data_IF_249428766333
#
_entry.id   IF_249428766333
#
_cell.length_a   1.000
_cell.length_b   1.000
_cell.length_c   1.000
_cell.angle_alpha   90.00
_cell.angle_beta   90.00
_cell.angle_gamma   90.00
#
_symmetry.space_group_name_H-M   'P 1'
#
loop_
_entity.id
_entity.type
_entity.pdbx_description
1 polymer ?
#
# COMPACT_ATOMS: atom_id res chain seq x y z
N UNK A 1 7.01 29.07 7.63
CA UNK A 1 6.85 28.52 8.86
C UNK A 1 6.31 26.95 7.97
N UNK A 2 7.66 25.85 7.94
CA UNK A 2 7.05 24.61 6.97
C UNK A 2 6.92 23.91 8.18
N UNK A 3 5.63 23.70 8.23
CA UNK A 3 4.56 22.79 8.68
C UNK A 3 4.85 21.70 8.03
N UNK A 4 5.55 20.58 8.90
CA UNK A 4 6.24 19.73 8.02
C UNK A 4 5.08 18.79 7.41
N UNK A 5 6.08 18.11 6.13
CA UNK A 5 5.06 17.17 5.29
C UNK A 5 4.52 16.07 6.06
N UNK A 6 5.18 15.47 7.18
CA UNK A 6 5.25 14.57 8.16
C UNK A 6 3.86 14.62 8.67
N UNK A 7 2.83 16.25 8.89
CA UNK A 7 1.94 16.55 9.76
C UNK A 7 0.85 16.38 8.09
N UNK A 8 1.13 17.01 7.08
CA UNK A 8 -0.18 16.22 6.12
C UNK A 8 -0.19 15.33 5.89
N UNK A 9 0.68 14.02 5.99
CA UNK A 9 0.64 12.82 5.57
C UNK A 9 -0.46 12.14 6.68
N UNK A 10 -0.10 12.29 7.92
CA UNK A 10 -1.46 12.11 8.82
C UNK A 10 -2.88 12.76 8.87
N UNK A 11 -2.55 13.52 8.19
CA UNK A 11 -4.28 14.55 7.39
C UNK A 11 -4.93 13.45 6.64
N UNK A 12 -3.54 12.84 5.44
CA UNK A 12 -4.20 12.03 4.37
C UNK A 12 -4.63 10.52 4.50
N UNK A 13 -3.85 10.23 5.85
CA UNK A 13 -4.68 8.78 6.68
C UNK A 13 -5.90 9.10 7.06
N UNK A 14 -6.09 10.41 8.01
CA UNK A 14 -7.34 10.75 8.59
C UNK A 14 -8.62 10.93 7.20
N UNK A 15 -8.42 10.92 6.10
CA UNK A 15 -9.41 11.38 4.97
C UNK A 15 -9.33 10.14 4.15
N UNK A 16 -8.72 9.17 4.31
CA UNK A 16 -8.89 7.78 3.65
C UNK A 16 -10.20 7.22 3.51
N UNK A 17 -10.43 6.82 2.41
CA UNK A 17 -11.97 5.74 2.41
C UNK A 17 -11.54 4.83 3.32
N UNK A 18 -12.67 4.50 4.07
CA UNK A 18 -12.78 3.37 5.20
C UNK A 18 -12.52 1.90 4.77
N UNK A 19 -12.77 1.21 3.54
CA UNK A 19 -12.40 -0.02 2.83
C UNK A 19 -10.52 0.14 3.15
N UNK A 20 -10.30 1.43 2.28
CA UNK A 20 -8.53 1.16 2.15
C UNK A 20 -7.77 1.42 4.04
N UNK A 21 -8.74 2.04 4.61
CA UNK A 21 -8.03 2.14 6.16
C UNK A 21 -8.37 0.58 6.24
N UNK A 22 -9.06 0.25 6.15
CA UNK A 22 -9.58 -1.54 6.96
C UNK A 22 -8.23 -2.47 6.47
N UNK A 23 -8.16 -2.33 5.19
CA UNK A 23 -6.80 -3.09 4.66
C UNK A 23 -5.71 -2.76 5.16
N UNK A 24 -5.45 -1.24 5.38
CA UNK A 24 -4.40 -0.70 6.43
C UNK A 24 -4.15 -1.56 7.70
N UNK A 25 -5.44 -1.56 8.46
CA UNK A 25 -5.12 -1.58 9.67
C UNK A 25 -4.72 -3.36 9.97
N UNK A 26 -5.71 -4.17 9.21
CA UNK A 26 -5.66 -5.75 9.03
C UNK A 26 -4.03 -5.55 8.14
N UNK A 27 -3.44 -5.22 7.54
CA UNK A 27 -2.04 -5.36 7.32
C UNK A 27 -1.21 -4.95 8.22
N UNK A 28 -1.18 -3.96 9.28
CA UNK A 28 -0.68 -4.17 10.17
C UNK A 28 -0.78 -5.03 11.24
N UNK A 29 -2.07 -5.96 11.96
CA UNK A 29 -2.21 -6.54 12.40
C UNK A 29 -1.27 -7.97 12.15
N UNK A 30 -1.17 -8.29 10.68
CA UNK A 30 -0.67 -9.22 10.26
C UNK A 30 1.09 -9.26 10.60
N UNK A 31 1.44 -8.21 10.57
CA UNK A 31 2.60 -7.80 10.80
C UNK A 31 2.78 -7.51 11.76
N UNK A 32 1.97 -7.44 13.43
CA UNK A 32 2.52 -7.50 14.55
C UNK A 32 2.35 -8.60 15.10
N UNK A 33 1.50 -9.66 14.74
CA UNK A 33 1.30 -10.82 15.32
C UNK A 33 2.17 -12.16 14.98
N UNK A 34 2.82 -11.71 13.81
CA UNK A 34 4.28 -12.16 12.80
C UNK A 34 5.36 -11.71 13.72
N UNK A 35 5.94 -10.81 14.69
CA UNK A 35 6.63 -10.11 14.88
C UNK A 35 6.55 -10.05 16.70
N UNK A 36 5.58 -10.29 16.64
CA UNK A 36 4.83 -10.07 18.45
C UNK A 36 6.30 -10.93 19.18
N UNK A 37 6.58 -12.06 18.33
CA UNK A 37 7.53 -13.08 19.24
C UNK A 37 8.70 -13.75 18.30
N UNK A 38 9.85 -13.53 18.71
CA UNK A 38 10.97 -13.52 18.25
C UNK A 38 10.76 -15.58 17.13
N UNK A 39 10.40 -16.19 18.19
CA UNK A 39 9.38 -17.52 17.78
C UNK A 39 8.58 -17.34 16.36
N UNK A 40 7.96 -16.81 16.56
CA UNK A 40 7.03 -16.48 15.46
C UNK A 40 8.04 -15.54 13.66
N UNK A 41 8.50 -14.55 14.27
CA UNK A 41 9.47 -13.96 13.35
C UNK A 41 10.42 -15.25 12.86
N UNK A 42 11.20 -16.43 13.82
CA UNK A 42 11.47 -17.28 13.00
C UNK A 42 10.72 -18.70 12.12
N UNK A 43 9.55 -18.58 12.87
CA UNK A 43 9.02 -19.96 11.88
C UNK A 43 8.33 -18.93 10.76
N UNK A 44 8.09 -17.86 10.80
CA UNK A 44 8.06 -17.32 9.32
C UNK A 44 9.07 -17.04 8.09
N UNK A 45 9.66 -17.01 8.99
CA UNK A 45 11.46 -17.28 7.93
C UNK A 45 11.65 -18.32 7.43
N UNK A 46 11.47 -19.18 7.96
CA UNK A 46 11.61 -20.91 7.71
C UNK A 46 10.89 -21.02 6.76
N UNK A 47 9.35 -21.13 6.90
CA UNK A 47 8.35 -21.02 6.03
C UNK A 47 8.61 -20.12 4.37
N UNK A 48 9.25 -18.75 4.97
CA UNK A 48 9.32 -18.18 3.28
C UNK A 48 10.55 -18.99 2.91
N UNK A 49 11.46 -19.63 3.63
CA UNK A 49 13.03 -20.04 2.78
C UNK A 49 12.15 -21.89 2.40
N UNK A 50 11.38 -21.99 2.97
CA UNK A 50 11.16 -23.05 2.24
C UNK A 50 10.23 -23.40 0.79
N UNK A 51 9.18 -22.21 0.82
CA UNK A 51 8.66 -21.80 -0.06
C UNK A 51 9.63 -20.75 -1.49
N UNK A 52 10.95 -21.11 -1.35
CA UNK A 52 11.38 -20.46 -2.27
C UNK A 52 11.15 -18.79 -2.09
N UNK A 53 11.16 -18.13 -1.13
CA UNK A 53 10.05 -16.74 -1.36
C UNK A 53 11.89 -15.66 -1.59
N UNK A 54 11.99 -14.84 -2.62
CA UNK A 54 12.44 -13.88 -2.66
C UNK A 54 12.82 -12.67 -1.34
N UNK A 55 11.84 -13.22 -0.34
CA UNK A 55 12.20 -12.13 0.68
C UNK A 55 11.39 -13.19 2.06
N UNK A 56 13.07 -13.48 3.18
CA UNK A 56 12.35 -14.29 4.08
C UNK A 56 12.21 -13.78 5.05
N UNK A 57 11.49 -11.90 5.46
CA UNK A 57 11.26 -11.28 6.53
C UNK A 57 10.38 -10.41 6.34
N UNK A 58 9.03 -10.45 7.54
CA UNK A 58 8.72 -9.02 7.16
C UNK A 58 9.26 -7.85 7.57
N UNK A 59 9.14 -6.60 7.23
CA UNK A 59 9.77 -5.16 7.81
C UNK A 59 8.67 -5.11 8.84
N UNK A 60 9.69 -4.97 9.95
CA UNK A 60 9.12 -4.47 11.49
C UNK A 60 8.78 -2.52 11.03
N UNK A 61 7.52 -2.00 11.46
CA UNK A 61 7.83 -0.86 11.28
C UNK A 61 8.65 -0.05 12.73
N UNK A 62 9.84 0.45 11.78
CA UNK A 62 10.55 1.38 12.73
C UNK A 62 10.92 3.21 11.64
N UNK A 63 10.52 4.02 12.74
CA UNK A 63 10.21 5.35 13.09
C UNK A 63 10.62 5.95 11.37
N UNK A 64 10.23 5.49 10.07
CA UNK A 64 9.23 7.00 9.93
C UNK A 64 7.65 6.65 9.45
N UNK A 65 6.70 6.85 10.32
CA UNK A 65 5.56 6.18 10.00
C UNK A 65 5.40 6.13 9.10
N UNK A 66 5.33 6.53 7.96
CA UNK A 66 4.44 6.27 6.52
C UNK A 66 5.55 5.46 5.83
N UNK A 67 6.48 5.89 5.45
CA UNK A 67 7.77 5.17 4.32
C UNK A 67 7.58 3.80 4.50
N UNK A 68 8.03 3.70 6.44
CA UNK A 68 7.85 2.01 6.36
C UNK A 68 6.32 1.85 6.33
N UNK A 69 5.34 2.42 6.53
CA UNK A 69 3.62 1.70 5.80
C UNK A 69 4.28 1.07 4.33
N UNK A 70 4.58 1.87 3.61
CA UNK A 70 4.36 1.72 2.12
C UNK A 70 5.04 0.40 1.72
N UNK A 71 6.87 0.31 2.61
CA UNK A 71 7.62 -0.88 2.14
C UNK A 71 6.72 -2.15 2.76
N UNK A 72 6.10 -1.94 4.16
CA UNK A 72 5.74 -3.22 4.54
C UNK A 72 4.30 -3.74 3.82
N UNK A 73 3.45 -2.85 3.65
CA UNK A 73 2.53 -2.86 2.34
C UNK A 73 2.94 -3.60 1.00
N UNK A 74 4.16 -3.45 0.52
CA UNK A 74 4.71 -4.23 -0.76
C UNK A 74 5.73 -5.59 -0.10
N UNK A 75 6.50 -5.61 1.09
CA UNK A 75 6.22 -6.92 1.39
C UNK A 75 5.16 -7.65 2.00
N UNK A 76 4.03 -7.40 2.16
CA UNK A 76 2.88 -8.48 2.61
C UNK A 76 2.42 -8.95 1.23
N UNK A 77 2.66 -8.10 0.13
CA UNK A 77 1.52 -8.54 -0.97
C UNK A 77 2.47 -9.48 -1.74
N UNK A 78 4.06 -9.60 -1.74
CA UNK A 78 4.76 -10.07 -2.17
C UNK A 78 5.19 -11.65 -1.87
N UNK A 79 4.86 -11.47 0.00
CA UNK A 79 4.76 -12.85 0.40
C UNK A 79 3.16 -13.35 1.29
N UNK A 80 2.05 -12.45 -0.08
CA UNK A 80 0.63 -13.08 0.33
C UNK A 80 0.58 -14.57 0.93
N UNK A 81 1.70 -15.47 -0.13
CA UNK A 81 1.28 -16.92 -0.12
C UNK A 81 1.92 -17.42 1.30
N UNK A 82 3.00 -17.08 1.63
CA UNK A 82 3.63 -17.66 3.00
C UNK A 82 2.62 -17.01 4.06
N UNK A 83 2.17 -15.70 3.84
CA UNK A 83 1.24 -14.94 5.33
C UNK A 83 0.01 -15.86 5.29
N UNK A 84 -0.52 -16.40 4.04
CA UNK A 84 -1.51 -17.23 4.22
C UNK A 84 -1.56 -18.09 4.84
N UNK A 85 -0.40 -18.94 4.77
CA UNK A 85 -0.33 -20.34 5.02
C UNK A 85 -0.01 -20.27 6.84
N UNK A 86 0.55 -19.02 7.27
CA UNK A 86 1.52 -18.69 8.46
C UNK A 86 0.03 -18.94 9.31
N UNK A 87 -1.15 -17.99 8.64
CA UNK A 87 -2.22 -17.78 9.52
C UNK A 87 -3.12 -18.77 9.58
N UNK A 88 -3.30 -19.59 8.25
CA UNK A 88 -4.01 -21.31 8.98
C UNK A 88 -3.53 -21.43 9.85
N UNK A 89 -2.07 -21.82 9.78
CA UNK A 89 -1.57 -22.98 10.79
C UNK A 89 -1.53 -22.04 12.08
N UNK A 90 -1.95 -20.85 12.39
CA UNK A 90 -2.10 -19.95 13.70
C UNK A 90 -4.01 -20.23 13.44
N UNK A 91 -4.54 -20.41 12.87
CA UNK A 91 -5.90 -20.67 12.80
C UNK A 91 -6.97 -18.96 12.83
N UNK A 92 -6.05 -18.37 12.26
CA UNK A 92 -6.37 -16.89 12.49
C UNK A 92 -7.27 -16.18 11.18
N UNK A 93 -8.22 -15.47 11.52
CA UNK A 93 -9.57 -15.06 10.73
C UNK A 93 -9.06 -14.37 9.53
N UNK A 94 -7.64 -13.81 9.45
CA UNK A 94 -7.26 -13.01 8.58
C UNK A 94 -6.29 -13.83 7.55
N UNK A 95 -6.67 -14.90 7.39
CA UNK A 95 -5.99 -15.78 6.53
C UNK A 95 -7.26 -15.76 5.20
N UNK A 96 -8.14 -15.51 5.56
CA UNK A 96 -9.04 -15.16 4.56
C UNK A 96 -9.52 -14.71 3.96
N UNK A 97 -8.26 -13.13 4.41
CA UNK A 97 -8.18 -11.73 3.49
C UNK A 97 -7.06 -12.06 2.12
N UNK A 98 -6.28 -12.90 2.31
CA UNK A 98 -5.39 -13.40 1.29
C UNK A 98 -6.01 -14.66 0.48
N UNK A 99 -7.11 -14.75 0.36
CA UNK A 99 -8.07 -15.20 -1.15
C UNK A 99 -8.98 -14.03 -1.64
N UNK A 100 -9.63 -13.31 -0.99
CA UNK A 100 -10.29 -11.76 -1.01
C UNK A 100 -9.69 -11.24 -2.11
N UNK A 101 -9.70 -11.24 -2.89
CA UNK A 101 -9.65 -10.55 -4.45
C UNK A 101 -9.63 -8.70 -4.57
N UNK A 102 -11.02 -8.37 -4.26
CA UNK A 102 -10.96 -7.33 -3.55
C UNK A 102 -10.21 -7.11 -2.53
N UNK A 103 -9.76 -7.31 -1.46
CA UNK A 103 -8.61 -6.55 -0.41
C UNK A 103 -7.11 -6.90 -0.93
N UNK A 104 -6.76 -8.16 -1.89
CA UNK A 104 -5.40 -7.69 -2.15
C UNK A 104 -5.52 -6.88 -3.37
N UNK A 105 -6.24 -6.75 -3.98
CA UNK A 105 -6.26 -5.42 -5.12
C UNK A 105 -6.08 -4.25 -4.49
N UNK A 106 -6.95 -3.99 -3.19
CA UNK A 106 -7.04 -2.45 -2.59
C UNK A 106 -5.55 -2.71 -1.76
N UNK A 107 -4.47 -3.61 -1.53
CA UNK A 107 -3.91 -3.96 -1.02
C UNK A 107 -2.26 -3.24 -2.15
N UNK A 108 -2.85 -4.33 -2.78
CA UNK A 108 -1.72 -3.40 -4.05
C UNK A 108 -1.73 -2.11 -4.50
N UNK A 109 -3.04 -1.48 -4.57
CA UNK A 109 -2.98 -0.11 -4.93
C UNK A 109 -2.71 0.75 -3.69
N UNK A 110 -2.61 0.05 -2.46
CA UNK A 110 -1.98 0.98 -1.53
C UNK A 110 -0.65 1.01 -1.68
N UNK A 111 0.08 0.13 -1.75
CA UNK A 111 1.35 -0.43 -1.47
C UNK A 111 2.13 0.77 -3.03
N UNK A 112 1.54 0.90 -4.24
CA UNK A 112 2.00 1.59 -5.25
C UNK A 112 1.93 3.27 -4.84
N UNK A 113 0.25 3.87 -4.35
CA UNK A 113 0.52 4.67 -3.97
C UNK A 113 1.08 5.58 -2.86
N UNK A 114 1.12 4.57 -1.82
CA UNK A 114 2.38 4.75 -0.50
C UNK A 114 4.04 4.89 -1.58
N UNK A 115 4.27 3.69 -2.32
CA UNK A 115 5.68 4.07 -3.01
C UNK A 115 6.00 5.45 -3.91
N UNK A 116 4.71 5.60 -4.25
CA UNK A 116 4.77 6.87 -4.88
C UNK A 116 5.47 8.16 -3.87
N UNK A 117 4.62 8.19 -3.02
CA UNK A 117 4.61 9.30 -1.94
C UNK A 117 5.81 9.32 -1.45
N UNK A 118 6.20 7.61 -1.08
CA UNK A 118 7.58 7.87 -0.64
C UNK A 118 8.90 8.82 -0.73
N UNK A 119 8.59 8.08 -2.99
CA UNK A 119 9.94 8.35 -3.60
C UNK A 119 9.31 10.04 -3.16
N UNK A 120 8.28 10.71 -3.53
CA UNK A 120 8.33 12.15 -3.16
C UNK A 120 9.17 12.48 -1.98
N UNK A 121 8.44 12.01 -0.86
CA UNK A 121 9.41 12.51 0.30
C UNK A 121 10.83 12.13 0.15
N UNK A 122 11.62 11.33 -0.27
CA UNK A 122 12.72 11.23 -0.39
C UNK A 122 13.48 12.22 -0.99
N UNK A 123 12.57 12.85 -2.53
CA UNK A 123 12.80 13.77 -3.03
C UNK A 123 12.96 15.14 -2.62
N UNK A 124 12.28 15.55 -1.64
CA UNK A 124 11.71 16.02 -0.81
C UNK A 124 12.92 16.45 0.63
N UNK A 125 13.35 15.47 0.67
CA UNK A 125 14.66 15.62 2.09
C UNK A 125 15.39 15.81 1.11
N UNK A 126 16.12 15.48 -0.14
CA UNK A 126 17.55 16.07 -0.82
C UNK A 126 18.53 17.74 -0.28
N UNK A 127 19.28 17.10 0.47
CA UNK A 127 20.41 18.60 0.82
C UNK A 127 20.50 20.06 -0.16
N UNK A 128 20.27 19.99 -1.75
CA UNK A 128 20.35 20.61 -2.18
C UNK A 128 18.84 21.24 -2.67
N UNK A 129 17.83 21.43 -1.88
CA UNK A 129 16.09 21.85 -2.07
C UNK A 129 16.45 23.25 -2.49
N UNK A 130 15.99 24.05 -2.88
CA UNK A 130 15.71 25.64 -3.22
C UNK A 130 13.76 25.38 -2.52
N UNK A 131 13.35 26.52 -2.20
CA UNK A 131 12.20 26.81 -2.16
C UNK A 131 11.05 26.76 -3.75
N UNK A 132 11.96 27.41 -4.85
CA UNK A 132 11.62 27.12 -5.98
C UNK A 132 11.62 25.20 -6.22
N UNK A 133 12.29 25.07 -6.37
CA UNK A 133 12.37 23.18 -6.50
C UNK A 133 11.32 22.52 -5.60
N UNK A 134 11.42 23.01 -4.27
CA UNK A 134 10.76 22.51 -3.83
C UNK A 134 8.81 22.40 -4.24
N UNK A 135 8.77 23.97 -4.67
CA UNK A 135 7.49 24.28 -5.08
C UNK A 135 6.79 23.67 -6.26
N UNK A 136 7.61 23.48 -6.90
CA UNK A 136 7.71 22.54 -8.53
C UNK A 136 7.62 21.26 -8.74
N UNK A 137 8.46 20.62 -7.13
CA UNK A 137 8.07 19.39 -7.27
C UNK A 137 6.90 19.23 -6.54
N UNK A 138 6.15 19.83 -5.68
CA UNK A 138 4.42 19.60 -5.50
C UNK A 138 3.65 20.09 -6.27
N UNK A 139 4.04 20.61 -7.46
CA UNK A 139 2.95 21.50 -8.20
C UNK A 139 3.16 19.56 -9.43
N UNK A 140 4.54 19.53 -9.51
CA UNK A 140 4.14 18.09 -10.41
C UNK A 140 3.10 17.53 -10.06
N UNK A 141 3.61 16.92 -8.32
CA UNK A 141 2.49 16.03 -7.98
C UNK A 141 1.33 16.01 -7.98
N UNK A 142 0.89 17.26 -7.54
CA UNK A 142 -0.51 18.12 -8.26
C UNK A 142 -1.07 17.60 -9.41
N UNK A 143 -0.44 17.92 -10.84
CA UNK A 143 -0.56 17.54 -11.62
C UNK A 143 -0.81 16.07 -11.77
N UNK A 144 0.11 15.12 -11.62
CA UNK A 144 0.09 13.73 -11.38
C UNK A 144 -1.21 13.28 -11.07
N UNK A 145 -1.88 13.77 -10.28
CA UNK A 145 -2.61 12.86 -9.12
C UNK A 145 -3.96 13.57 -9.69
N UNK A 146 -3.80 14.55 -10.53
CA UNK A 146 -5.02 14.47 -11.48
C UNK A 146 -4.87 14.24 -12.46
N UNK A 147 -4.08 13.81 -13.47
CA UNK A 147 -3.76 12.91 -14.44
C UNK A 147 -3.97 11.17 -13.83
N UNK A 148 -3.91 10.36 -12.54
CA UNK A 148 -3.69 9.11 -12.21
C UNK A 148 -5.45 9.20 -11.99
N UNK A 149 -5.94 10.00 -11.22
CA UNK A 149 -7.36 10.29 -10.25
C UNK A 149 -8.27 10.29 -12.39
N UNK A 150 -7.94 10.57 -13.65
CA UNK A 150 -8.80 10.54 -14.91
C UNK A 150 -7.88 9.40 -15.59
N UNK A 151 -7.47 8.43 -15.13
CA UNK A 151 -7.02 7.10 -15.20
C UNK A 151 -7.88 6.06 -15.02
N UNK A 152 -7.80 6.54 -13.41
CA UNK A 152 -8.79 5.52 -12.92
C UNK A 152 -10.09 5.12 -13.19
N UNK A 153 -10.36 6.70 -13.46
CA UNK A 153 -11.98 6.78 -14.24
C UNK A 153 -11.59 6.12 -15.56
N UNK A 154 -11.21 6.04 -16.55
CA UNK A 154 -10.69 4.99 -17.56
C UNK A 154 -10.28 3.48 -17.39
N UNK A 155 -10.30 3.10 -16.09
CA UNK A 155 -9.65 1.93 -15.79
C UNK A 155 -8.01 1.59 -16.66
N UNK A 156 -7.14 2.96 -16.48
CA UNK A 156 -5.83 2.71 -16.84
C UNK A 156 -5.02 2.47 -16.16
N UNK A 157 -4.31 1.37 -15.34
CA UNK A 157 -3.64 1.27 -14.01
C UNK A 157 -2.56 1.32 -14.38
N UNK A 158 -1.86 1.82 -15.44
CA UNK A 158 -0.15 2.00 -15.92
C UNK A 158 0.37 2.42 -14.41
N UNK A 159 -0.06 3.47 -13.76
CA UNK A 159 0.49 4.39 -13.24
C UNK A 159 0.72 3.33 -11.51
N UNK A 160 0.26 1.99 -11.58
CA UNK A 160 0.27 1.46 -10.34
C UNK A 160 0.72 -0.04 -10.77
N UNK A 161 1.96 -0.20 -10.65
CA UNK A 161 2.42 -1.66 -11.31
C UNK A 161 2.05 -2.87 -10.35
N UNK A 162 1.61 -2.89 -9.25
CA UNK A 162 1.70 -3.78 -8.35
C UNK A 162 0.23 -4.19 -8.97
N UNK A 163 -0.45 -3.39 -8.47
CA UNK A 163 -1.95 -3.23 -9.01
C UNK A 163 -2.30 -4.03 -10.36
N UNK A 164 -1.54 -3.40 -11.42
CA UNK A 164 -1.72 -3.31 -12.54
C UNK A 164 -0.98 -5.34 -13.20
N UNK A 165 0.00 -5.17 -12.50
CA UNK A 165 0.14 -7.14 -12.18
C UNK A 165 -0.42 -7.67 -11.70
N UNK A 166 -1.11 -7.35 -10.79
CA UNK A 166 -2.03 -8.13 -10.53
C UNK A 166 -2.98 -8.03 -10.83
N UNK A 167 -3.78 -7.53 -11.41
CA UNK A 167 -5.06 -7.36 -12.31
C UNK A 167 -5.07 -8.44 -13.39
N UNK A 168 -3.93 -8.27 -14.45
CA UNK A 168 -3.26 -8.67 -15.18
C UNK A 168 -2.96 -10.33 -14.85
N UNK A 169 -2.57 -10.66 -14.31
CA UNK A 169 -2.37 -12.02 -13.79
C UNK A 169 -3.35 -12.81 -13.03
N UNK A 170 -4.43 -12.41 -12.85
CA UNK A 170 -5.96 -12.45 -12.21
C UNK A 170 -6.96 -12.81 -13.39
N UNK A 171 -8.13 -13.54 -13.67
CA UNK A 171 -9.00 -13.46 -14.56
C UNK A 171 -9.64 -12.36 -15.20
N UNK A 172 -9.87 -12.27 -16.59
CA UNK A 172 -10.38 -10.90 -16.60
C UNK A 172 -11.96 -10.06 -16.30
N UNK A 173 -12.73 -11.17 -15.36
CA UNK A 173 -13.36 -10.95 -15.05
C UNK A 173 -13.66 -10.41 -13.48
N UNK A 174 -12.39 -10.38 -12.94
CA UNK A 174 -12.18 -9.44 -11.98
C UNK A 174 -11.85 -8.13 -11.59
N UNK A 175 -11.49 -7.65 -13.12
CA UNK A 175 -11.30 -6.23 -13.46
C UNK A 175 -12.14 -5.28 -13.75
N UNK A 176 -13.38 -5.85 -13.79
CA UNK A 176 -14.84 -4.95 -13.68
C UNK A 176 -15.23 -5.11 -12.56
N UNK A 177 -15.08 -5.73 -11.54
CA UNK A 177 -15.56 -5.75 -10.28
C UNK A 177 -14.62 -4.68 -9.56
N UNK A 178 -13.17 -4.34 -9.55
CA UNK A 178 -12.06 -3.37 -8.87
C UNK A 178 -12.81 -1.95 -9.56
N UNK A 179 -13.13 -1.81 -10.93
CA UNK A 179 -13.55 -0.82 -11.10
C UNK A 179 -14.91 -0.32 -10.33
N UNK A 180 -15.86 -1.05 -9.92
CA UNK A 180 -16.91 -1.05 -9.05
C UNK A 180 -16.49 -0.90 -7.41
N UNK A 181 -15.55 -1.03 -7.40
CA UNK A 181 -15.44 -0.98 -5.71
C UNK A 181 -14.33 0.35 -5.48
N UNK A 182 -13.55 0.58 -6.76
CA UNK A 182 -13.29 2.18 -6.41
C UNK A 182 -14.00 3.31 -6.98
N UNK A 183 -14.83 2.80 -8.15
CA UNK A 183 -15.59 4.04 -8.50
C UNK A 183 -17.12 4.18 -7.45
N UNK A 184 -17.79 3.60 -7.14
CA UNK A 184 -18.85 3.66 -6.20
C UNK A 184 -18.54 4.29 -4.54
N UNK A 185 -17.42 4.12 -4.21
CA UNK A 185 -16.62 4.75 -3.36
C UNK A 185 -15.78 6.20 -3.24
N UNK A 186 -15.46 6.35 -4.36
CA UNK A 186 -14.24 7.65 -4.12
C UNK A 186 -15.61 9.14 -5.00
N UNK A 187 -16.52 8.83 -5.17
CA UNK A 187 -17.52 10.03 -6.07
C UNK A 187 -18.35 10.59 -4.91
N UNK A 188 -17.96 10.48 -3.88
CA UNK A 188 -18.49 10.78 -2.55
C UNK A 188 -17.58 12.58 -2.20
N UNK A 189 -16.46 12.58 -2.71
CA UNK A 189 -15.62 13.42 -2.18
C UNK A 189 -14.83 14.34 -3.54
N UNK A 190 -14.77 15.43 -3.75
CA UNK A 190 -14.48 16.59 -4.22
C UNK A 190 -12.85 16.77 -4.29
N UNK A 191 -12.87 17.03 -5.82
CA UNK A 191 -10.96 17.05 -6.36
C UNK A 191 -9.82 17.39 -5.10
N UNK A 192 -10.18 17.85 -4.18
CA UNK A 192 -9.14 18.50 -2.96
C UNK A 192 -8.90 17.43 -2.12
N UNK A 193 -8.82 16.22 -2.55
CA UNK A 193 -8.84 15.13 -0.90
C UNK A 193 -7.08 14.56 -1.78
N UNK A 194 -5.94 14.86 -2.50
CA UNK A 194 -4.80 14.94 -1.73
C UNK A 194 -3.75 16.21 -2.28
#
# INVERSE_FOLDING_TARGET
STHCCIHREQLAVKRMPDQLKTVMNDSIKIVNLIKARPLNSRIFTALCEEMGSNHSKLLLHTEVRWLSRGKVLNRIFELRDEVRLYLLNSNHELANRMLDFSWLAQLAFLADVFNILNALNLALQGKSLTIFILHDKIKALRAKLVIWYSRLDRLEFDSFTLLQSFLFSSDPMMCNRFAAVCVVNTTGCPPLML
#
